data_IF_628022063845
#
_entry.id   IF_628022063845
#
_cell.length_a   1.000
_cell.length_b   1.000
_cell.length_c   1.000
_cell.angle_alpha   90.00
_cell.angle_beta   90.00
_cell.angle_gamma   90.00
#
_symmetry.space_group_name_H-M   'P 1'
#
loop_
_entity.id
_entity.type
_entity.pdbx_description
1 polymer ?
#
# COMPACT_ATOMS: atom_id res chain seq x y z
N UNK A 1 -12.41 13.20 35.66
CA UNK A 1 -12.39 12.32 34.24
C UNK A 1 -12.10 13.59 33.24
N UNK A 2 -10.87 13.59 33.01
CA UNK A 2 -10.36 14.55 32.01
C UNK A 2 -10.24 14.38 30.94
N UNK A 3 -11.10 14.89 30.02
CA UNK A 3 -11.52 14.71 28.27
C UNK A 3 -10.64 15.59 27.59
N UNK A 4 -9.28 15.32 27.40
CA UNK A 4 -8.11 15.94 26.90
C UNK A 4 -8.50 15.31 25.11
N UNK A 5 -10.08 15.07 24.58
CA UNK A 5 -10.02 14.71 23.14
C UNK A 5 -10.13 16.02 22.71
N UNK A 6 -9.61 16.31 21.45
CA UNK A 6 -9.91 17.68 20.68
C UNK A 6 -8.98 18.94 20.28
N UNK A 7 -7.43 18.95 20.72
CA UNK A 7 -6.81 19.62 21.00
C UNK A 7 -6.40 19.89 19.12
N UNK A 8 -6.41 18.81 18.29
CA UNK A 8 -6.28 18.38 16.57
C UNK A 8 -7.26 18.61 15.94
N UNK A 9 -8.68 18.93 16.26
CA UNK A 9 -9.64 18.82 15.23
C UNK A 9 -9.37 20.78 14.98
N UNK A 10 -8.56 20.92 13.62
CA UNK A 10 -9.57 22.46 13.20
C UNK A 10 -11.36 22.40 13.15
N UNK A 11 -11.95 23.66 13.93
CA UNK A 11 -13.66 23.61 14.29
C UNK A 11 -14.08 23.60 12.21
N UNK A 12 -13.33 23.62 11.44
CA UNK A 12 -13.95 23.80 10.10
C UNK A 12 -14.04 22.99 9.28
N UNK A 13 -13.85 21.57 10.01
CA UNK A 13 -14.16 20.25 9.44
C UNK A 13 -15.33 19.62 10.37
N UNK A 14 -16.31 19.36 9.44
CA UNK A 14 -17.59 18.52 9.89
C UNK A 14 -17.30 17.09 9.17
N UNK A 15 -16.82 16.33 10.01
CA UNK A 15 -16.80 14.68 9.83
C UNK A 15 -18.06 13.91 9.79
N UNK A 16 -19.19 14.60 10.28
CA UNK A 16 -20.85 14.10 11.03
C UNK A 16 -20.99 13.54 8.98
N UNK A 17 -20.59 13.78 7.87
CA UNK A 17 -21.25 13.05 6.71
C UNK A 17 -20.40 12.28 6.39
N UNK A 18 -19.42 11.67 7.24
CA UNK A 18 -18.28 11.11 6.72
C UNK A 18 -18.92 9.47 6.03
N UNK A 19 -18.71 8.74 4.94
CA UNK A 19 -19.34 7.40 4.83
C UNK A 19 -17.19 6.50 4.46
N UNK A 20 -17.73 5.60 5.40
CA UNK A 20 -16.62 4.80 5.70
C UNK A 20 -16.18 4.34 4.36
N UNK A 21 -15.03 4.17 3.89
CA UNK A 21 -14.69 3.24 2.33
C UNK A 21 -15.11 3.53 1.93
N UNK A 22 -15.68 5.40 1.42
CA UNK A 22 -16.41 6.12 0.11
C UNK A 22 -15.17 5.61 -0.97
N UNK A 23 -14.29 4.83 -0.85
CA UNK A 23 -13.50 4.98 -2.42
C UNK A 23 -12.74 3.68 -1.88
N UNK A 24 -12.81 2.65 -1.12
CA UNK A 24 -11.72 1.76 -0.58
C UNK A 24 -11.90 0.98 -2.29
N UNK A 25 -13.10 0.60 -2.75
CA UNK A 25 -13.04 0.31 -3.81
C UNK A 25 -12.47 0.43 -4.69
N UNK A 26 -12.36 1.82 -5.22
CA UNK A 26 -11.66 2.28 -6.41
C UNK A 26 -10.15 1.94 -6.26
N UNK A 27 -9.58 2.35 -5.22
CA UNK A 27 -8.09 1.86 -4.51
C UNK A 27 -7.73 0.57 -4.76
N UNK A 28 -8.88 -0.44 -4.67
CA UNK A 28 -8.57 -2.46 -5.10
C UNK A 28 -8.27 -2.38 -6.32
N UNK A 29 -9.15 -1.49 -7.36
CA UNK A 29 -9.59 -1.61 -8.28
C UNK A 29 -8.22 -1.40 -9.52
N UNK A 30 -7.19 -0.69 -9.17
CA UNK A 30 -6.12 0.67 -9.76
C UNK A 30 -5.12 -0.21 -9.14
N UNK A 31 -4.61 -0.71 -8.18
CA UNK A 31 -3.39 -1.18 -7.28
C UNK A 31 -3.52 -2.79 -6.99
N UNK A 32 -2.78 -3.63 -7.16
CA UNK A 32 -2.21 -4.60 -6.66
C UNK A 32 -0.89 -4.42 -5.93
N UNK A 33 -1.01 -4.06 -4.60
CA UNK A 33 -0.10 -4.10 -3.53
C UNK A 33 0.22 -4.87 -3.19
N UNK A 34 1.53 -5.59 -3.34
CA UNK A 34 1.70 -6.46 -2.77
C UNK A 34 3.10 -6.27 -1.65
N UNK A 35 2.71 -6.58 -0.57
CA UNK A 35 3.63 -6.61 0.15
C UNK A 35 4.67 -7.36 0.67
N UNK A 36 5.49 -7.34 0.58
CA UNK A 36 7.17 -7.51 0.99
C UNK A 36 7.32 -8.63 1.95
N UNK A 37 7.60 -9.69 1.72
CA UNK A 37 8.13 -10.00 3.66
C UNK A 37 9.37 -8.90 4.03
N UNK A 38 9.83 -8.72 5.31
CA UNK A 38 10.46 -7.70 5.90
C UNK A 38 12.40 -8.35 5.23
N UNK A 39 12.61 -9.33 5.45
CA UNK A 39 13.63 -10.11 4.80
C UNK A 39 13.72 -9.55 3.53
N UNK A 40 12.73 -9.98 2.70
CA UNK A 40 12.78 -9.73 1.11
C UNK A 40 12.97 -8.23 1.02
N UNK A 41 12.78 -7.28 2.17
CA UNK A 41 12.57 -6.13 1.20
C UNK A 41 14.15 -4.98 2.26
N UNK A 42 14.36 -5.98 2.81
CA UNK A 42 15.78 -5.81 3.64
C UNK A 42 16.92 -5.85 2.35
N UNK A 43 16.31 -6.73 1.75
CA UNK A 43 17.58 -7.20 -0.02
C UNK A 43 17.15 -6.20 -1.03
N UNK A 44 15.90 -5.65 -1.25
CA UNK A 44 15.46 -4.86 -2.47
C UNK A 44 15.27 -3.60 -2.14
N UNK A 45 16.28 -2.53 -2.63
CA UNK A 45 16.27 -1.30 -1.58
C UNK A 45 14.48 -0.65 -2.94
N UNK A 46 14.53 -0.82 -3.76
CA UNK A 46 13.06 -0.47 -4.32
C UNK A 46 12.36 -0.95 -5.35
N UNK A 47 11.10 -0.65 -5.72
CA UNK A 47 10.44 -1.81 -6.83
C UNK A 47 11.08 -2.15 -7.70
N UNK A 48 11.81 -1.34 -8.36
CA UNK A 48 12.72 -1.69 -9.35
C UNK A 48 13.64 -2.71 -9.90
N UNK A 49 14.31 -2.59 -8.72
CA UNK A 49 14.86 -3.97 -8.37
C UNK A 49 14.31 -5.18 -7.94
N UNK A 50 13.34 -5.57 -7.34
CA UNK A 50 12.23 -6.70 -7.34
C UNK A 50 11.81 -6.95 -8.93
N UNK A 51 10.98 -6.34 -9.43
CA UNK A 51 10.42 -6.40 -11.10
C UNK A 51 11.35 -6.81 -11.70
N UNK A 52 12.87 -6.00 -11.57
CA UNK A 52 13.44 -6.24 -12.80
C UNK A 52 13.97 -8.24 -12.21
N UNK A 53 14.39 -8.27 -10.73
CA UNK A 53 15.00 -9.50 -10.69
C UNK A 53 13.49 -10.58 -11.06
N UNK A 54 12.20 -10.43 -10.92
CA UNK A 54 11.07 -11.86 -11.24
C UNK A 54 11.36 -11.47 -12.72
N UNK A 55 11.44 -10.57 -13.59
CA UNK A 55 11.34 -10.59 -14.68
C UNK A 55 12.57 -11.80 -15.35
N UNK A 56 14.40 -11.33 -14.71
CA UNK A 56 14.80 -12.10 -15.42
C UNK A 56 14.98 -13.73 -14.76
N UNK A 57 14.23 -13.98 -13.81
CA UNK A 57 13.68 -15.46 -13.15
C UNK A 57 12.22 -15.61 -14.48
N UNK A 58 11.63 -15.15 -14.82
CA UNK A 58 10.04 -15.26 -15.89
C UNK A 58 11.40 -15.62 -17.23
N UNK A 59 12.09 -15.14 -17.49
CA UNK A 59 12.97 -15.31 -18.90
C UNK A 59 13.11 -16.97 -18.76
N UNK A 60 13.90 -16.89 -17.65
CA UNK A 60 14.50 -18.39 -17.69
C UNK A 60 13.82 -19.11 -17.22
N UNK A 61 12.79 -19.42 -16.60
CA UNK A 61 11.63 -20.31 -16.20
C UNK A 61 10.90 -20.36 -18.20
N UNK A 62 10.92 -19.20 -18.75
CA UNK A 62 10.02 -19.67 -20.16
C UNK A 62 10.70 -19.84 -21.61
N UNK A 63 12.26 -20.37 -20.68
CA UNK A 63 13.27 -20.28 -22.08
C UNK A 63 13.31 -22.26 -21.80
N UNK A 64 12.94 -22.33 -20.58
CA UNK A 64 12.94 -23.66 -20.29
C UNK A 64 11.25 -24.42 -20.45
N UNK A 65 10.68 -24.18 -20.63
CA UNK A 65 9.30 -24.79 -21.27
C UNK A 65 8.83 -24.62 -22.68
#
# INVERSE_FOLDING_TARGET
MNNQQDQDRLDEYDFSKGIRGKYAHRYRETSNIVKLDDDVAEIFPDEKSVNDALRALANIISINT
#
